data_IF_238254039846
#
_entry.id   IF_238254039846
#
_cell.length_a   1.000
_cell.length_b   1.000
_cell.length_c   1.000
_cell.angle_alpha   90.00
_cell.angle_beta   90.00
_cell.angle_gamma   90.00
#
_symmetry.space_group_name_H-M   'P 1'
#
loop_
_entity.id
_entity.type
_entity.pdbx_description
1 polymer ?
#
# COMPACT_ATOMS: atom_id res chain seq x y z
N UNK A 1 6.12 -32.25 7.92
CA UNK A 1 5.86 -31.66 6.17
C UNK A 1 6.15 -30.72 6.79
N UNK A 2 8.06 -29.98 6.27
CA UNK A 2 8.24 -28.20 6.38
C UNK A 2 7.82 -27.55 5.74
N UNK A 3 6.85 -26.72 6.20
CA UNK A 3 5.94 -25.24 5.40
C UNK A 3 7.29 -25.03 4.59
N UNK A 4 7.16 -25.09 3.79
CA UNK A 4 8.67 -24.23 2.61
C UNK A 4 7.75 -23.12 1.86
N UNK A 5 7.65 -22.71 2.82
CA UNK A 5 7.01 -21.32 2.70
C UNK A 5 8.01 -19.92 1.70
N UNK A 6 7.58 -19.80 0.89
CA UNK A 6 7.87 -18.69 -0.17
C UNK A 6 8.55 -17.56 0.22
N UNK A 7 10.08 -17.54 -0.11
CA UNK A 7 11.17 -16.58 0.77
C UNK A 7 10.69 -15.33 -0.40
N UNK A 8 9.73 -14.85 -0.03
CA UNK A 8 8.96 -13.93 -1.00
C UNK A 8 8.38 -12.81 -0.13
N UNK A 9 7.76 -11.94 -0.49
CA UNK A 9 7.00 -10.55 -0.12
C UNK A 9 5.64 -11.50 -0.86
N UNK A 10 4.41 -11.63 -0.16
CA UNK A 10 3.84 -11.46 -0.72
C UNK A 10 2.61 -10.93 -0.99
N UNK A 11 2.00 -10.41 -2.21
CA UNK A 11 1.55 -9.59 -2.66
C UNK A 11 0.09 -10.16 -3.06
N UNK A 12 -1.37 -9.50 -2.57
CA UNK A 12 -2.07 -10.93 -2.80
C UNK A 12 -3.46 -8.92 -3.25
N UNK A 13 -4.22 -10.19 -4.17
CA UNK A 13 -4.63 -8.69 -5.15
C UNK A 13 -6.21 -9.40 -5.34
N UNK A 14 -6.97 -8.35 -5.54
CA UNK A 14 -8.21 -8.39 -5.78
C UNK A 14 -9.08 -7.40 -6.81
N UNK A 15 -9.15 -7.53 -8.04
CA UNK A 15 -9.79 -5.87 -8.84
C UNK A 15 -8.64 -4.64 -8.76
N UNK A 16 -7.48 -5.13 -8.41
CA UNK A 16 -6.63 -4.37 -8.71
C UNK A 16 -6.69 -3.27 -9.73
N UNK A 17 -5.95 -1.81 -9.23
CA UNK A 17 -6.01 -0.93 -10.11
C UNK A 17 -4.69 -1.16 -10.86
N UNK A 18 -4.51 -1.72 -12.35
CA UNK A 18 -3.87 -1.93 -12.66
C UNK A 18 -2.44 -1.07 -12.64
N UNK A 19 -2.87 0.35 -12.96
CA UNK A 19 -1.51 1.26 -13.01
C UNK A 19 -0.74 1.57 -11.20
N UNK A 20 -1.31 1.07 -10.30
CA UNK A 20 -1.05 1.23 -9.13
C UNK A 20 -0.35 0.12 -8.47
N UNK A 21 -1.12 -1.34 -8.92
CA UNK A 21 -0.42 -2.53 -8.65
C UNK A 21 1.03 -2.86 -9.74
N UNK A 22 1.31 -2.02 -10.80
CA UNK A 22 2.64 -2.25 -11.97
C UNK A 22 3.52 -1.20 -10.67
N UNK A 23 3.27 -0.23 -10.08
CA UNK A 23 4.13 0.58 -9.72
C UNK A 23 4.59 0.08 -8.28
N UNK A 24 3.17 -0.48 -7.87
CA UNK A 24 3.69 -1.25 -6.38
C UNK A 24 4.78 -2.53 -6.81
N UNK A 25 4.88 -3.04 -7.35
CA UNK A 25 5.88 -4.30 -7.69
C UNK A 25 6.70 -3.77 -8.35
N UNK A 26 7.18 -2.89 -9.04
CA UNK A 26 8.34 -2.20 -9.31
C UNK A 26 9.08 -1.81 -8.38
N UNK A 27 8.31 -1.12 -7.33
CA UNK A 27 8.92 -0.96 -5.94
C UNK A 27 9.64 -1.90 -5.43
N UNK A 28 9.06 -2.79 -5.25
CA UNK A 28 9.78 -4.05 -4.34
C UNK A 28 10.88 -4.49 -5.18
N UNK A 29 10.92 -4.67 -6.70
CA UNK A 29 11.93 -5.49 -7.94
C UNK A 29 13.05 -4.52 -7.55
N UNK A 30 13.00 -2.99 -7.19
CA UNK A 30 14.06 -1.84 -7.06
C UNK A 30 15.01 -2.16 -5.85
N UNK A 31 14.03 -2.64 -5.29
CA UNK A 31 14.72 -2.66 -3.48
C UNK A 31 15.37 -4.45 -3.66
N UNK A 32 15.41 -5.05 -4.86
CA UNK A 32 16.06 -6.81 -4.85
C UNK A 32 15.33 -7.91 -3.85
N UNK A 33 14.28 -7.37 -3.65
CA UNK A 33 13.68 -8.67 -2.55
C UNK A 33 12.05 -9.42 -3.74
N UNK A 34 12.31 -10.48 -3.75
CA UNK A 34 11.48 -11.36 -4.34
C UNK A 34 9.86 -10.87 -3.90
N UNK A 35 9.03 -11.09 -4.80
CA UNK A 35 7.84 -11.09 -4.49
C UNK A 35 7.05 -12.31 -5.18
N UNK A 36 5.53 -12.88 -4.77
CA UNK A 36 4.85 -13.75 -4.88
C UNK A 36 3.41 -12.95 -5.45
N UNK A 37 2.44 -13.14 -6.35
CA UNK A 37 1.34 -12.40 -6.74
C UNK A 37 0.46 -13.36 -6.76
N UNK A 38 -0.75 -13.30 -5.96
CA UNK A 38 -1.90 -14.61 -5.41
C UNK A 38 -3.22 -13.54 -5.33
N UNK A 39 -4.57 -14.21 -6.01
CA UNK A 39 -5.84 -13.85 -5.62
C UNK A 39 -6.18 -13.79 -4.63
N UNK A 40 -6.94 -13.85 -3.64
CA UNK A 40 -7.56 -13.61 -2.69
C UNK A 40 -8.90 -13.28 -2.34
N UNK A 41 -9.65 -13.92 -1.69
CA UNK A 41 -10.94 -13.97 -1.24
C UNK A 41 -11.48 -13.57 0.40
N UNK A 42 -12.44 -13.08 0.39
CA UNK A 42 -12.74 -12.54 1.99
C UNK A 42 -12.65 -10.55 2.41
N UNK A 43 -11.99 -10.53 3.47
CA UNK A 43 -11.93 -9.07 3.89
C UNK A 43 -10.31 -8.89 3.80
N UNK A 44 -9.97 -7.55 2.86
CA UNK A 44 -8.51 -7.53 2.38
C UNK A 44 -7.66 -7.46 3.58
N UNK A 45 -8.01 -6.55 4.73
CA UNK A 45 -6.77 -6.28 5.86
C UNK A 45 -7.18 -7.64 6.65
N UNK A 46 -7.92 -8.51 7.00
CA UNK A 46 -7.71 -9.62 7.48
C UNK A 46 -6.58 -10.69 6.39
N UNK A 47 -6.85 -10.86 5.32
CA UNK A 47 -6.52 -11.60 4.55
C UNK A 47 -4.68 -11.09 3.82
N UNK A 48 -4.39 -9.96 3.94
CA UNK A 48 -3.26 -9.30 3.80
C UNK A 48 -2.70 -9.78 5.42
N UNK A 49 -3.17 -9.57 6.68
CA UNK A 49 -2.54 -10.11 7.73
C UNK A 49 -2.22 -11.31 8.12
N UNK A 50 -2.92 -12.21 7.11
CA UNK A 50 -2.84 -13.73 6.91
C UNK A 50 -1.51 -14.03 6.39
N UNK A 51 -1.41 -13.53 4.66
CA UNK A 51 -0.45 -13.52 4.22
C UNK A 51 0.96 -13.15 4.16
N UNK A 52 0.85 -12.10 5.08
CA UNK A 52 2.14 -11.78 6.12
C UNK A 52 2.80 -12.66 7.02
N UNK A 53 1.99 -13.40 7.94
CA UNK A 53 2.17 -14.43 8.40
C UNK A 53 3.16 -15.60 7.75
N UNK A 54 2.15 -15.92 6.80
CA UNK A 54 2.93 -16.95 5.82
C UNK A 54 4.13 -16.51 4.94
N UNK A 55 4.36 -15.50 4.59
CA UNK A 55 5.42 -15.18 3.82
C UNK A 55 6.56 -15.50 4.89
N UNK A 56 7.67 -16.05 4.40
CA UNK A 56 8.97 -16.25 5.51
C UNK A 56 9.68 -15.06 5.63
N UNK A 57 9.25 -14.17 5.11
CA UNK A 57 10.22 -12.87 4.98
C UNK A 57 9.15 -11.56 6.13
N UNK A 58 8.32 -11.95 6.23
CA UNK A 58 7.06 -11.43 7.64
C UNK A 58 6.07 -10.39 6.97
N UNK A 59 6.38 -10.25 6.00
CA UNK A 59 5.83 -9.04 4.78
C UNK A 59 4.54 -9.39 3.71
N UNK A 60 3.54 -8.56 3.68
CA UNK A 60 2.73 -8.99 2.84
C UNK A 60 1.95 -7.38 2.22
N UNK A 61 1.47 -7.30 1.47
CA UNK A 61 0.66 -6.11 0.55
C UNK A 61 -0.27 -6.78 0.32
N UNK A 62 -1.66 -6.14 0.44
CA UNK A 62 -2.99 -6.55 -0.03
C UNK A 62 -3.19 -5.20 -1.29
N UNK A 63 -3.82 -6.09 -2.33
CA UNK A 63 -4.17 -4.53 -3.07
C UNK A 63 -5.45 -5.03 -3.59
N UNK A 64 -6.65 -4.34 -3.17
CA UNK A 64 -8.12 -3.96 -3.41
C UNK A 64 -8.49 -2.99 -4.25
N UNK A 65 -9.19 -3.54 -5.18
CA UNK A 65 -9.08 -2.46 -6.44
C UNK A 65 -8.20 -0.91 -5.99
N UNK A 66 -8.03 0.30 -5.71
CA UNK A 66 -7.22 1.48 -5.67
C UNK A 66 -6.98 1.66 -3.84
N UNK A 67 -7.36 0.29 -2.79
CA UNK A 67 -6.85 0.14 -1.59
C UNK A 67 -5.65 -0.38 -1.46
N UNK A 68 -4.65 -0.21 -0.81
CA UNK A 68 -3.39 -0.46 -0.37
C UNK A 68 -3.16 -1.01 0.53
N UNK A 69 -2.78 -2.10 1.56
CA UNK A 69 -2.17 -2.69 2.88
C UNK A 69 -1.09 -3.11 2.74
N UNK A 70 -0.32 -2.33 3.74
CA UNK A 70 0.86 -2.92 3.96
C UNK A 70 1.16 -3.96 5.10
N UNK A 71 1.09 -4.36 5.65
CA UNK A 71 1.10 -5.49 6.51
C UNK A 71 2.29 -6.35 7.28
N UNK A 72 2.97 -6.30 8.10
CA UNK A 72 4.09 -6.71 8.85
C UNK A 72 3.82 -8.01 9.81
N UNK A 73 4.19 -9.22 9.95
CA UNK A 73 3.49 -10.19 10.61
C UNK A 73 3.89 -9.91 12.14
N UNK A 74 4.64 -9.50 12.68
CA UNK A 74 4.53 -8.53 14.21
C UNK A 74 3.87 -7.90 14.25
N UNK A 75 2.80 -6.88 13.80
CA UNK A 75 2.17 -6.18 14.39
C UNK A 75 0.95 -5.96 15.38
N UNK A 76 1.24 -7.30 15.71
CA UNK A 76 -0.26 -7.64 16.52
C UNK A 76 -0.03 -6.27 17.56
N UNK A 77 -1.30 -5.47 17.50
CA UNK A 77 -1.28 -4.68 18.41
C UNK A 77 -1.23 -2.86 18.20
N UNK A 78 -0.96 -3.18 16.57
CA UNK A 78 -0.22 -1.57 15.53
C UNK A 78 -1.27 -1.41 14.68
N UNK A 79 -1.13 -2.51 14.18
CA UNK A 79 -2.55 -2.78 12.76
C UNK A 79 -1.41 -2.44 11.72
N UNK A 80 -2.03 -2.47 10.37
CA UNK A 80 -0.87 -2.40 9.21
C UNK A 80 0.11 -1.44 9.26
N UNK A 81 1.25 -0.98 8.70
CA UNK A 81 1.93 0.35 8.38
C UNK A 81 1.60 1.33 7.30
N UNK A 82 0.42 0.50 6.35
CA UNK A 82 -0.02 1.46 5.29
C UNK A 82 -1.73 1.05 5.42
N UNK A 83 -2.40 1.81 5.17
CA UNK A 83 -3.81 1.58 4.93
C UNK A 83 -4.32 2.63 4.21
N UNK A 84 -4.79 2.53 3.30
CA UNK A 84 -4.96 3.67 2.41
C UNK A 84 -5.33 3.24 0.91
N UNK A 85 -6.12 4.43 0.18
CA UNK A 85 -6.87 4.21 -1.05
C UNK A 85 -6.05 5.74 -1.71
N UNK A 86 -5.02 5.13 -2.62
CA UNK A 86 -4.82 5.71 -4.09
C UNK A 86 -5.82 6.35 -5.10
N UNK A 87 -5.54 7.18 -5.77
CA UNK A 87 -6.17 7.72 -6.93
C UNK A 87 -5.53 7.10 -7.65
N UNK A 88 -5.76 6.82 -9.28
CA UNK A 88 -4.71 6.22 -10.38
C UNK A 88 -3.73 6.93 -10.82
N UNK A 89 -3.54 8.29 -10.50
CA UNK A 89 -2.41 9.53 -10.69
C UNK A 89 -1.21 8.98 -9.14
N UNK A 90 -1.20 8.45 -8.36
CA UNK A 90 -0.24 8.43 -7.16
C UNK A 90 0.70 7.51 -7.12
N UNK A 91 0.51 7.10 -8.65
CA UNK A 91 1.98 6.06 -9.17
C UNK A 91 3.16 5.86 -8.22
N UNK A 92 3.80 6.87 -7.43
CA UNK A 92 4.58 7.12 -7.30
C UNK A 92 4.91 6.82 -5.65
N UNK A 93 3.56 7.03 -5.00
CA UNK A 93 2.83 6.47 -3.95
C UNK A 93 3.17 4.93 -3.79
N UNK A 94 2.24 4.63 -4.84
CA UNK A 94 2.43 2.96 -4.82
C UNK A 94 3.61 2.94 -4.84
N UNK A 95 4.88 3.44 -6.16
CA UNK A 95 6.30 2.47 -5.72
C UNK A 95 6.70 2.74 -4.40
N UNK A 96 6.33 3.86 -3.83
CA UNK A 96 7.38 4.07 -2.42
C UNK A 96 6.56 3.27 -1.90
N UNK A 97 5.45 2.55 -1.39
CA UNK A 97 4.88 1.46 -0.70
C UNK A 97 5.45 0.43 -1.17
N UNK A 98 6.06 0.01 -1.98
CA UNK A 98 6.41 -1.43 -2.47
C UNK A 98 8.17 -1.31 -1.82
N UNK A 99 8.48 -0.21 -2.51
CA UNK A 99 9.98 0.12 -1.59
C UNK A 99 9.99 -0.43 -0.07
N UNK A 100 8.82 0.77 0.67
CA UNK A 100 8.69 0.22 1.39
C UNK A 100 8.53 -1.23 2.52
N UNK A 101 8.13 -2.27 1.68
CA UNK A 101 7.71 -3.87 1.63
C UNK A 101 9.43 -4.00 1.65
N UNK A 102 9.41 -4.25 1.20
CA UNK A 102 10.90 -4.68 0.50
C UNK A 102 11.91 -4.30 1.75
N UNK A 103 12.10 -2.57 2.06
CA UNK A 103 13.39 -2.14 3.08
C UNK A 103 12.73 -2.32 4.09
N UNK A 104 11.32 -2.58 4.72
CA UNK A 104 10.69 -3.24 5.91
C UNK A 104 11.63 -4.65 6.14
N UNK A 105 11.63 -5.55 5.36
CA UNK A 105 12.15 -6.95 5.55
C UNK A 105 13.88 -7.07 5.60
N UNK A 106 14.43 -5.41 5.41
CA UNK A 106 15.85 -5.29 5.12
C UNK A 106 16.16 -4.69 6.54
N UNK A 107 15.35 -4.15 6.98
CA UNK A 107 15.43 -3.35 7.99
C UNK A 107 16.31 -2.05 7.79
N UNK A 108 15.66 -1.29 6.48
CA UNK A 108 16.25 0.46 6.05
C UNK A 108 14.89 1.08 6.58
N UNK A 109 15.56 2.26 6.54
CA UNK A 109 14.37 3.52 7.02
C UNK A 109 13.46 3.68 5.91
N UNK A 110 12.30 3.66 5.84
CA UNK A 110 10.72 3.64 4.94
C UNK A 110 11.33 5.17 4.04
N UNK A 111 10.91 5.22 3.09
CA UNK A 111 10.40 6.11 2.17
C UNK A 111 9.05 6.86 2.67
N UNK A 112 8.78 8.04 2.55
CA UNK A 112 8.05 8.71 2.80
C UNK A 112 6.60 7.79 2.21
N UNK A 113 5.68 7.87 2.53
CA UNK A 113 4.37 7.26 2.13
C UNK A 113 3.24 8.73 1.91
N UNK A 114 3.54 9.79 2.20
CA UNK A 114 2.11 10.89 1.82
C UNK A 114 2.33 10.94 0.25
N UNK A 115 1.21 11.36 -0.08
CA UNK A 115 0.89 11.88 -1.68
C UNK A 115 1.85 12.96 -1.52
N UNK A 116 2.55 13.10 -2.80
CA UNK A 116 3.03 13.59 -3.39
C UNK A 116 2.36 15.01 -3.73
N UNK A 117 1.82 16.16 -2.84
CA UNK A 117 1.09 17.30 -3.55
C UNK A 117 1.74 18.21 -4.00
N UNK A 118 1.61 18.74 -4.68
CA UNK A 118 2.36 20.16 -5.33
C UNK A 118 1.10 21.52 -4.57
N UNK A 119 2.25 22.46 -4.18
CA UNK A 119 1.85 23.57 -3.90
C UNK A 119 0.37 23.88 -4.76
N UNK A 120 0.15 23.79 -5.91
CA UNK A 120 -0.92 24.29 -6.76
C UNK A 120 -2.01 23.38 -6.47
N UNK A 121 -1.98 21.81 -6.05
CA UNK A 121 -3.00 21.35 -5.85
C UNK A 121 -3.62 21.58 -4.62
N UNK A 122 -2.94 21.77 -3.75
CA UNK A 122 -2.96 22.42 -2.22
C UNK A 122 -3.77 23.24 -2.18
N UNK A 123 -3.38 24.64 -3.43
CA UNK A 123 -4.22 25.80 -3.08
C UNK A 123 -5.35 26.08 -3.74
N UNK A 124 -5.92 24.43 -4.69
CA UNK A 124 -7.03 24.88 -5.59
C UNK A 124 -7.91 23.38 -4.65
N UNK A 125 -7.25 22.63 -3.62
CA UNK A 125 -8.10 21.91 -2.91
C UNK A 125 -8.57 23.06 -1.91
N UNK A 126 -7.58 23.91 -1.15
CA UNK A 126 -8.28 24.57 -0.32
C UNK A 126 -9.27 25.94 -1.19
N UNK A 127 -8.72 26.20 -2.13
CA UNK A 127 -10.21 27.25 -2.83
C UNK A 127 -11.50 26.79 -3.09
N UNK A 128 -11.20 25.14 -3.39
CA UNK A 128 -12.91 24.21 -3.96
C UNK A 128 -13.68 24.70 -2.26
N UNK A 129 -12.72 24.01 -0.93
CA UNK A 129 -13.49 23.96 -0.07
C UNK A 129 -13.82 25.37 0.72
N UNK A 130 -13.04 26.22 0.41
CA UNK A 130 -13.78 27.90 1.11
C UNK A 130 -14.56 28.05 0.10
N UNK A 131 -14.62 28.18 -1.00
CA UNK A 131 -15.66 28.36 -1.99
C UNK A 131 -16.87 27.54 -2.13
N UNK A 132 -17.25 26.17 -0.98
CA UNK A 132 -17.69 25.41 -0.88
C UNK A 132 -18.83 25.73 0.34
N UNK A 133 -17.65 26.44 1.70
CA UNK A 133 -17.98 26.62 2.59
C UNK A 133 -18.83 28.03 2.65
N UNK A 134 -18.32 29.41 1.67
CA UNK A 134 -18.94 30.09 1.39
C UNK A 134 -20.09 30.41 1.06
N UNK A 135 -20.48 29.06 0.21
CA UNK A 135 -21.95 28.80 -0.43
C UNK A 135 -23.25 27.94 0.57
N UNK A 136 -22.46 27.31 1.11
CA UNK A 136 -23.24 26.48 2.30
C UNK A 136 -23.43 27.31 3.39
N UNK A 137 -23.55 28.29 3.59
CA UNK A 137 -24.39 29.08 4.70
C UNK A 137 -25.19 29.58 4.02
N UNK A 138 -26.70 28.73 5.35
CA UNK A 138 -27.79 29.63 5.05
C UNK A 138 -27.96 30.59 5.64
N UNK A 139 -28.89 31.31 4.66
CA UNK A 139 -29.33 32.74 5.32
C UNK A 139 -30.24 32.50 6.33
#
# INVERSE_FOLDING_TARGET
>A
MGNNGNVSIFVIVKEPEQALLKELLAGIEEEGIPYTVSSFEGEALNETFKASQLSKLGVAVGVWKNRIILHYSKSRGFGPLFDGELNGYEKERARRIGNNAARLYKVMPLKDMRPNITIKEIVDMVRERVIAALKAKPL
#
